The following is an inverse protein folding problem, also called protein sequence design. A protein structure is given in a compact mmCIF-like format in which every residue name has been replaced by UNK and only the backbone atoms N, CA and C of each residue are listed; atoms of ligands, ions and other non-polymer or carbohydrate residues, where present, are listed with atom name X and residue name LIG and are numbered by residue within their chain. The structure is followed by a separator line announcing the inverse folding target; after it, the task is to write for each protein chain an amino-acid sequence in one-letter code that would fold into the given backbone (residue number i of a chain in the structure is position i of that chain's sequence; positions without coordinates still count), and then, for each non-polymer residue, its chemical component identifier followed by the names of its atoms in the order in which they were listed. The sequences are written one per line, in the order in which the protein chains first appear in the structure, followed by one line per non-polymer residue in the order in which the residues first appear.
data_IF_020732896402
#
_entry.id   IF_020732896402
#
_cell.length_a   1.000
_cell.length_b   1.000
_cell.length_c   1.000
_cell.angle_alpha   90.00
_cell.angle_beta   90.00
_cell.angle_gamma   90.00
#
_symmetry.space_group_name_H-M   'P 1'
#
loop_
_entity.id
_entity.type
_entity.pdbx_description
1 polymer ?
#
# COMPACT_ATOMS: atom_id res chain seq x y z
N UNK A 1 -52.02 -5.82 11.82
CA UNK A 1 -51.77 -7.13 11.30
C UNK A 1 -50.41 -6.32 10.35
N UNK A 2 -51.45 -5.82 9.23
CA UNK A 2 -50.60 -5.21 8.43
C UNK A 2 -49.18 -4.34 8.93
N UNK A 3 -49.12 -3.56 9.88
CA UNK A 3 -48.03 -2.89 10.17
C UNK A 3 -46.20 -3.80 10.54
N UNK A 4 -47.43 -5.09 10.95
CA UNK A 4 -45.92 -6.15 11.50
C UNK A 4 -45.40 -6.79 10.43
N UNK A 5 -46.40 -7.18 9.43
CA UNK A 5 -45.71 -7.58 7.54
C UNK A 5 -44.95 -6.82 7.81
N UNK A 6 -45.00 -5.39 7.16
CA UNK A 6 -44.02 -4.26 6.80
C UNK A 6 -42.64 -4.59 7.85
N UNK A 7 -43.03 -4.37 9.02
CA UNK A 7 -41.76 -4.75 10.03
C UNK A 7 -40.84 -6.05 9.71
N UNK A 8 -41.61 -6.69 9.21
CA UNK A 8 -40.46 -7.86 8.70
C UNK A 8 -39.89 -8.15 7.70
N UNK A 9 -41.05 -7.37 6.77
CA UNK A 9 -40.24 -7.22 5.28
C UNK A 9 -39.21 -6.35 4.82
N UNK A 10 -38.85 -5.20 5.92
CA UNK A 10 -37.59 -4.38 6.20
C UNK A 10 -36.70 -4.65 7.00
N UNK A 11 -36.83 -5.98 7.87
CA UNK A 11 -35.69 -6.33 8.76
C UNK A 11 -35.28 -7.56 7.41
N UNK A 12 -35.70 -7.93 6.68
CA UNK A 12 -35.78 -9.13 5.28
C UNK A 12 -34.69 -8.05 4.65
N UNK A 13 -35.13 -6.99 4.60
CA UNK A 13 -34.29 -5.93 3.46
C UNK A 13 -32.67 -5.66 4.25
N UNK A 14 -32.34 -5.56 5.44
CA UNK A 14 -31.27 -5.27 6.05
C UNK A 14 -30.89 -6.37 5.93
N UNK A 15 -30.98 -7.46 6.07
CA UNK A 15 -30.15 -8.81 6.03
C UNK A 15 -29.02 -8.99 4.76
N UNK A 16 -29.79 -8.57 3.89
CA UNK A 16 -29.08 -9.02 2.33
C UNK A 16 -28.13 -7.46 1.93
N UNK A 17 -27.73 -6.55 3.00
CA UNK A 17 -26.77 -5.80 2.50
C UNK A 17 -25.51 -6.12 3.36
N UNK A 18 -24.51 -7.05 2.73
CA UNK A 18 -23.37 -7.14 2.68
C UNK A 18 -22.34 -6.03 2.60
N UNK A 19 -21.57 -5.53 2.92
CA UNK A 19 -20.34 -4.69 3.27
C UNK A 19 -19.11 -6.34 2.70
N UNK A 20 -18.42 -5.79 1.83
CA UNK A 20 -17.41 -6.53 2.09
C UNK A 20 -16.10 -6.51 3.02
N UNK A 21 -15.92 -7.55 3.60
CA UNK A 21 -14.86 -7.81 4.82
C UNK A 21 -13.69 -7.51 4.08
N UNK A 22 -12.64 -6.67 5.05
CA UNK A 22 -11.41 -6.47 4.46
C UNK A 22 -10.31 -7.83 5.53
N UNK A 23 -9.58 -8.37 4.30
CA UNK A 23 -8.75 -9.87 4.95
C UNK A 23 -7.50 -9.32 4.64
N UNK A 24 -6.84 -9.22 5.92
CA UNK A 24 -5.39 -9.37 5.81
C UNK A 24 -4.64 -10.69 5.39
N UNK A 25 -3.88 -10.43 4.36
CA UNK A 25 -2.92 -11.14 3.55
C UNK A 25 -1.49 -10.95 3.83
N UNK A 26 -0.70 -11.68 3.88
CA UNK A 26 1.05 -11.69 3.61
C UNK A 26 1.23 -10.95 2.49
N UNK A 27 1.92 -10.00 2.22
CA UNK A 27 2.42 -8.98 1.37
C UNK A 27 2.85 -9.72 -0.50
N UNK A 28 3.28 -11.38 -0.18
CA UNK A 28 4.05 -11.87 -1.14
C UNK A 28 2.84 -12.42 -1.65
N UNK A 29 1.71 -12.41 -1.43
CA UNK A 29 -0.11 -12.92 -1.76
C UNK A 29 0.04 -11.96 -2.99
N UNK A 30 -0.04 -10.67 -2.79
CA UNK A 30 0.30 -9.59 -3.71
C UNK A 30 0.89 -9.83 -5.29
N UNK A 31 2.09 -10.61 -4.96
CA UNK A 31 2.98 -10.99 -6.61
C UNK A 31 2.59 -12.02 -6.91
N UNK A 32 1.87 -12.95 -6.53
CA UNK A 32 1.73 -14.19 -6.35
C UNK A 32 0.63 -14.68 -7.69
N UNK A 33 0.97 -14.90 -9.07
CA UNK A 33 0.00 -14.51 -9.85
C UNK A 33 -1.30 -16.36 -9.78
N UNK A 34 -0.82 -17.23 -8.76
CA UNK A 34 -1.72 -18.21 -8.34
C UNK A 34 -2.34 -18.05 -7.02
N UNK A 35 -2.62 -16.84 -6.30
CA UNK A 35 -3.46 -16.35 -5.39
C UNK A 35 -4.67 -16.78 -5.78
N UNK A 36 -5.60 -17.23 -5.29
CA UNK A 36 -7.24 -16.90 -5.36
C UNK A 36 -7.89 -16.13 -4.43
N UNK A 37 -8.61 -15.30 -5.25
CA UNK A 37 -8.81 -14.19 -4.73
C UNK A 37 -11.01 -14.53 -4.32
N UNK A 38 -10.86 -13.99 -3.21
CA UNK A 38 -12.93 -14.27 -3.29
C UNK A 38 -13.07 -12.69 -3.46
N UNK A 39 -14.33 -12.86 -3.98
CA UNK A 39 -15.01 -11.46 -4.27
C UNK A 39 -15.62 -11.04 -2.90
N UNK A 40 -16.01 -11.46 -2.12
CA UNK A 40 -16.54 -11.36 -0.53
C UNK A 40 -15.20 -10.71 0.22
N UNK A 41 -14.38 -10.40 -0.07
CA UNK A 41 -13.29 -9.68 0.50
C UNK A 41 -12.48 -8.42 -0.15
N UNK A 42 -12.59 -7.24 0.68
CA UNK A 42 -11.42 -6.57 0.01
C UNK A 42 -9.96 -6.87 0.67
N UNK A 43 -9.02 -7.32 -0.14
CA UNK A 43 -7.82 -8.03 0.59
C UNK A 43 -6.41 -6.65 0.83
N UNK A 44 -6.35 -6.65 2.26
CA UNK A 44 -4.97 -5.83 2.22
C UNK A 44 -3.85 -6.45 2.63
N UNK A 45 -2.87 -6.38 1.53
CA UNK A 45 -2.01 -7.13 1.57
C UNK A 45 -0.58 -6.64 1.75
N UNK A 46 -0.28 -6.74 3.43
CA UNK A 46 0.23 -6.47 4.56
C UNK A 46 1.91 -6.85 4.83
N UNK A 47 3.06 -6.01 4.64
CA UNK A 47 4.30 -6.55 5.14
C UNK A 47 4.16 -6.46 6.79
N UNK A 48 3.57 -7.93 6.52
CA UNK A 48 3.49 -8.99 7.98
C UNK A 48 5.19 -8.99 8.88
N UNK A 49 5.93 -9.73 7.61
CA UNK A 49 7.45 -10.12 8.08
C UNK A 49 8.16 -8.86 8.06
N UNK A 50 8.09 -7.60 7.56
CA UNK A 50 9.09 -6.89 7.53
C UNK A 50 10.29 -7.05 7.05
N UNK A 51 9.13 -7.24 5.64
CA UNK A 51 10.83 -7.52 4.10
C UNK A 51 11.36 -6.04 3.41
N UNK A 52 10.51 -4.93 4.12
CA UNK A 52 10.79 -3.50 3.51
C UNK A 52 12.25 -2.89 4.70
N UNK A 53 11.91 -3.21 5.48
CA UNK A 53 12.41 -3.11 6.30
C UNK A 53 14.17 -2.87 6.66
N UNK A 54 15.14 -3.78 5.76
CA UNK A 54 16.27 -3.57 5.34
C UNK A 54 16.65 -2.56 4.21
N UNK A 55 15.69 -2.10 3.49
CA UNK A 55 15.55 -1.24 2.46
C UNK A 55 15.38 0.45 2.68
N UNK A 56 14.48 0.27 4.27
CA UNK A 56 14.19 1.92 4.93
C UNK A 56 15.69 2.42 4.81
N UNK A 57 15.73 3.99 4.71
CA UNK A 57 16.50 4.43 4.77
C UNK A 57 17.19 5.32 3.60
N UNK A 58 18.29 6.18 4.27
CA UNK A 58 18.93 6.61 3.05
C UNK A 58 20.09 6.20 2.67
N UNK A 59 20.24 6.04 1.67
CA UNK A 59 21.51 5.24 0.78
C UNK A 59 22.37 5.90 0.06
N UNK A 60 23.51 6.12 -0.58
CA UNK A 60 24.20 7.08 -0.53
C UNK A 60 25.35 6.33 -1.65
N UNK A 61 25.62 6.64 -2.86
CA UNK A 61 26.52 6.32 -3.64
C UNK A 61 27.56 7.85 -3.96
N UNK A 62 28.60 7.81 -3.66
CA UNK A 62 29.97 9.07 -4.05
C UNK A 62 30.51 8.60 -4.96
N UNK A 63 30.48 9.85 -6.16
CA UNK A 63 31.49 9.11 -7.26
C UNK A 63 32.16 10.55 -7.79
N UNK A 64 33.28 10.78 -7.28
CA UNK A 64 34.02 12.07 -7.24
C UNK A 64 33.44 13.02 -6.66
N UNK A 65 32.67 14.01 -7.24
CA UNK A 65 32.09 15.21 -6.94
C UNK A 65 30.50 15.06 -7.21
N UNK A 66 30.19 13.70 -7.35
CA UNK A 66 28.43 13.42 -7.31
C UNK A 66 28.21 12.40 -6.55
N UNK A 67 27.22 12.77 -5.67
CA UNK A 67 26.48 11.61 -5.12
C UNK A 67 25.33 11.57 -5.21
N UNK A 68 25.24 10.42 -5.21
CA UNK A 68 23.59 9.60 -5.95
C UNK A 68 23.21 9.45 -4.54
N UNK A 69 21.46 10.08 -4.16
CA UNK A 69 20.79 9.61 -2.49
C UNK A 69 19.96 9.15 -3.15
N UNK A 70 19.60 7.73 -2.47
CA UNK A 70 18.54 7.45 -2.62
C UNK A 70 17.47 7.21 -1.13
N UNK A 71 16.47 7.62 -0.85
CA UNK A 71 15.77 7.50 0.28
C UNK A 71 14.60 6.49 -0.24
N UNK A 72 14.69 5.88 1.31
CA UNK A 72 12.94 4.58 0.90
C UNK A 72 12.61 4.66 1.96
N UNK A 73 10.98 4.29 2.18
CA UNK A 73 10.28 4.74 3.11
C UNK A 73 9.58 3.51 2.59
N UNK A 74 8.39 3.61 3.69
CA UNK A 74 7.36 2.31 3.72
C UNK A 74 5.75 3.54 3.41
N UNK A 75 4.89 3.10 2.97
CA UNK A 75 3.53 3.43 3.14
C UNK A 75 2.83 2.53 3.18
N UNK A 76 2.35 2.99 4.24
CA UNK A 76 0.98 1.84 5.09
C UNK A 76 -0.13 1.54 4.78
N UNK A 77 -0.77 0.63 4.33
CA UNK A 77 -2.18 0.69 4.00
C UNK A 77 -2.75 1.61 2.91
N UNK A 78 -2.39 1.79 1.56
CA UNK A 78 -1.96 2.34 0.51
C UNK A 78 -3.98 1.96 -0.46
N UNK A 79 -4.65 3.04 -0.68
CA UNK A 79 -5.79 2.82 -1.06
C UNK A 79 -5.92 2.74 -2.29
N UNK A 80 -6.30 1.30 -2.87
CA UNK A 80 -6.40 0.90 -4.01
C UNK A 80 -8.12 0.23 -4.29
N UNK A 81 -9.22 1.03 -3.40
CA UNK A 81 -10.62 0.51 -3.51
C UNK A 81 -11.26 1.20 -4.67
N UNK A 82 -10.42 2.27 -5.41
CA UNK A 82 -10.78 2.62 -6.89
C UNK A 82 -10.64 1.71 -8.13
N UNK A 83 -9.78 1.08 -7.70
CA UNK A 83 -9.63 -0.22 -8.85
C UNK A 83 -10.15 -1.56 -8.71
N UNK A 84 -10.14 -2.26 -9.87
CA UNK A 84 -10.82 -3.76 -9.69
C UNK A 84 -10.41 -4.61 -9.90
N UNK A 85 -9.83 -5.70 -8.60
CA UNK A 85 -10.40 -5.57 -7.88
C UNK A 85 -10.29 -4.64 -6.79
N UNK A 86 -10.81 -4.56 -5.68
CA UNK A 86 -10.84 -3.18 -4.51
C UNK A 86 -9.28 -4.46 -4.03
N UNK A 87 -8.51 -3.46 -3.36
CA UNK A 87 -7.35 -3.75 -2.49
C UNK A 87 -6.51 -2.80 -1.33
N UNK A 88 -5.78 -3.07 -0.59
CA UNK A 88 -5.25 -1.91 -0.09
C UNK A 88 -3.39 -3.06 -0.02
N UNK A 89 -2.67 -2.03 -0.27
CA UNK A 89 -1.25 -2.71 0.11
C UNK A 89 -0.24 -1.85 0.91
N UNK A 90 0.75 -2.24 1.41
CA UNK A 90 1.65 -1.64 2.45
C UNK A 90 2.96 -1.50 0.85
N UNK A 91 3.38 -0.84 0.49
CA UNK A 91 4.03 -0.32 -0.68
C UNK A 91 5.94 0.28 0.01
N UNK A 92 6.66 0.07 -0.83
CA UNK A 92 8.18 0.25 -0.31
C UNK A 92 8.09 1.58 -1.64
N UNK A 93 8.32 2.62 -1.12
CA UNK A 93 8.26 4.12 -2.33
C UNK A 93 9.82 4.67 -1.91
N UNK A 94 10.33 5.05 -3.06
CA UNK A 94 11.54 5.82 -2.92
C UNK A 94 11.79 6.94 -3.56
N UNK A 95 12.49 7.54 -3.36
CA UNK A 95 13.43 9.20 -3.96
C UNK A 95 14.70 9.51 -3.99
N UNK A 96 14.98 9.57 -5.63
CA UNK A 96 16.86 9.39 -5.67
C UNK A 96 16.48 11.12 -6.06
N UNK A 97 17.97 11.70 -5.90
CA UNK A 97 18.28 12.84 -6.54
C UNK A 97 20.12 12.71 -6.85
N UNK A 98 20.57 13.20 -7.79
CA UNK A 98 22.09 13.72 -8.08
C UNK A 98 22.51 14.89 -7.74
N UNK A 99 23.18 14.98 -6.70
CA UNK A 99 24.06 15.87 -6.19
C UNK A 99 25.13 15.89 -6.21
N UNK A 100 25.83 17.60 -6.72
CA UNK A 100 27.24 17.83 -6.89
C UNK A 100 27.59 18.08 -5.47
N UNK A 101 29.11 18.21 -4.77
CA UNK A 101 29.42 18.82 -4.01
C UNK A 101 28.39 18.50 -2.29
N UNK A 102 27.67 17.48 -2.43
CA UNK A 102 27.21 17.14 -1.37
C UNK A 102 27.74 16.94 0.01
N UNK A 103 26.54 18.17 1.14
CA UNK A 103 27.12 18.23 2.47
C UNK A 103 27.79 19.13 2.79
N UNK A 104 28.25 19.56 0.75
CA UNK A 104 29.26 21.49 1.46
C UNK A 104 28.36 22.31 0.99
N UNK A 105 28.81 23.73 1.07
CA UNK A 105 27.93 24.91 1.23
C UNK A 105 28.03 25.26 -0.03
N UNK A 106 28.73 24.70 -1.24
CA UNK A 106 27.90 24.58 -2.61
C UNK A 106 27.42 23.77 -3.28
N UNK A 107 26.70 22.88 -2.18
CA UNK A 107 26.11 21.65 -3.09
C UNK A 107 24.57 22.01 -3.83
N UNK A 108 24.52 21.42 -5.01
CA UNK A 108 23.86 21.51 -5.86
C UNK A 108 23.00 20.82 -6.58
N UNK A 109 21.82 19.92 -6.28
CA UNK A 109 21.12 19.21 -7.23
C UNK A 109 21.16 19.01 -8.60
N UNK A 110 21.87 18.55 -9.46
CA UNK A 110 21.74 18.11 -10.87
C UNK A 110 20.04 17.39 -11.36
N UNK A 111 19.75 16.65 -10.73
CA UNK A 111 18.36 16.02 -10.69
C UNK A 111 18.04 15.38 -9.74
N UNK A 112 16.69 15.26 -9.45
CA UNK A 112 15.87 14.54 -9.05
C UNK A 112 14.39 13.75 -9.52
#
# INVERSE_FOLDING_TARGET
MKKIVYLFLLMFITTFSYAQQEKIEEIRQYYNPNFNTSPFYIYYYKDINNYFTPFIGTWIYQNGVQTFVMKFWKETKVDYTDDTPKYYVDELRGHYKLVQNFGQSNEQVIYT
#
